data_IF_518543191592
#
_entry.id   IF_518543191592
#
_cell.length_a   1.000
_cell.length_b   1.000
_cell.length_c   1.000
_cell.angle_alpha   90.00
_cell.angle_beta   90.00
_cell.angle_gamma   90.00
#
_symmetry.space_group_name_H-M   'P 1'
#
loop_
_entity.id
_entity.type
_entity.pdbx_description
1 polymer ?
#
# COMPACT_ATOMS: atom_id res chain seq x y z
N UNK A 1 -10.44 10.99 -35.62
CA UNK A 1 -10.83 11.73 -34.13
C UNK A 1 -10.14 11.50 -32.93
N UNK A 2 -9.01 11.54 -32.82
CA UNK A 2 -8.03 11.29 -31.26
C UNK A 2 -9.16 12.05 -30.25
N UNK A 3 -9.43 11.44 -29.00
CA UNK A 3 -10.67 12.35 -28.16
C UNK A 3 -9.45 13.55 -28.09
N UNK A 4 -9.65 15.02 -28.31
CA UNK A 4 -9.03 16.02 -27.76
C UNK A 4 -9.38 16.43 -26.28
N UNK A 5 -7.61 16.74 -25.95
CA UNK A 5 -7.75 16.88 -24.28
C UNK A 5 -8.66 17.83 -23.93
N UNK A 6 -9.48 17.49 -23.04
CA UNK A 6 -10.51 18.38 -22.05
C UNK A 6 -9.31 19.01 -21.55
N UNK A 7 -9.56 20.41 -21.29
CA UNK A 7 -8.49 21.12 -20.35
C UNK A 7 -8.84 20.62 -19.18
N UNK A 8 -7.24 20.22 -18.40
CA UNK A 8 -7.73 19.73 -17.02
C UNK A 8 -7.52 20.48 -16.41
N UNK A 9 -8.63 20.55 -15.45
CA UNK A 9 -9.31 21.60 -14.42
C UNK A 9 -8.32 21.46 -13.35
N UNK A 10 -7.47 22.58 -13.58
CA UNK A 10 -6.33 22.84 -12.92
C UNK A 10 -6.20 23.82 -11.11
N UNK A 11 -7.53 23.68 -10.99
CA UNK A 11 -8.02 23.99 -10.02
C UNK A 11 -8.24 23.25 -8.77
N UNK A 12 -8.82 21.74 -9.38
CA UNK A 12 -9.14 20.61 -8.91
C UNK A 12 -7.54 20.19 -8.58
N UNK A 13 -6.17 20.46 -8.84
CA UNK A 13 -4.99 20.54 -8.50
C UNK A 13 -4.67 20.47 -7.46
N UNK A 14 -5.17 21.67 -6.92
CA UNK A 14 -4.57 21.80 -5.37
C UNK A 14 -5.21 21.39 -3.82
N UNK A 15 -6.16 20.67 -4.21
CA UNK A 15 -7.22 19.95 -3.36
C UNK A 15 -6.05 18.89 -2.54
N UNK A 16 -6.41 19.00 -0.68
CA UNK A 16 -5.98 19.00 -0.39
C UNK A 16 -6.20 17.60 0.06
N UNK A 17 -5.91 16.56 -0.11
CA UNK A 17 -6.91 15.25 0.45
C UNK A 17 -6.13 14.41 1.48
N UNK A 18 -6.76 13.97 2.23
CA UNK A 18 -5.79 12.64 3.21
C UNK A 18 -6.65 11.45 2.45
N UNK A 19 -5.20 10.69 2.70
CA UNK A 19 -5.36 9.13 2.19
C UNK A 19 -5.36 8.54 3.40
N UNK A 20 -6.55 7.54 3.69
CA UNK A 20 -7.02 6.59 5.18
C UNK A 20 -6.08 5.27 4.68
N UNK A 21 -4.63 4.63 5.51
CA UNK A 21 -4.39 3.89 5.91
C UNK A 21 -5.13 3.16 6.72
N UNK A 22 -6.19 2.01 6.09
CA UNK A 22 -7.11 1.68 7.23
C UNK A 22 -6.50 0.06 7.16
N UNK A 23 -6.72 -0.61 7.96
CA UNK A 23 -7.13 -2.37 7.89
C UNK A 23 -8.14 -2.64 7.18
N UNK A 24 -7.63 -3.88 6.36
CA UNK A 24 -8.51 -3.85 5.32
C UNK A 24 -9.32 -3.02 3.92
N UNK A 25 -8.62 -1.69 4.33
CA UNK A 25 -8.81 -0.27 3.64
C UNK A 25 -10.50 0.23 3.89
N UNK A 26 -10.95 -0.27 5.57
CA UNK A 26 -12.30 0.59 5.71
C UNK A 26 -11.58 1.08 6.78
N UNK A 27 -12.61 2.44 7.46
CA UNK A 27 -12.16 3.19 8.45
C UNK A 27 -12.71 2.54 9.65
N UNK A 28 -11.77 1.95 11.02
CA UNK A 28 -12.48 1.42 11.69
C UNK A 28 -13.89 1.72 12.20
N UNK A 29 -14.39 1.22 12.89
CA UNK A 29 -15.81 1.21 12.87
C UNK A 29 -17.00 2.01 12.13
N UNK A 30 -16.48 2.05 11.13
CA UNK A 30 -17.38 2.71 9.60
C UNK A 30 -17.58 1.16 8.94
N UNK A 31 -18.84 0.38 8.75
CA UNK A 31 -19.32 -0.34 7.81
C UNK A 31 -19.37 0.33 6.45
N UNK A 32 -19.72 -0.37 5.77
CA UNK A 32 -19.84 0.38 4.07
C UNK A 32 -20.96 1.14 3.63
N UNK A 33 -22.48 0.81 4.65
CA UNK A 33 -23.38 1.20 4.98
C UNK A 33 -23.43 2.61 5.72
N UNK A 34 -22.68 2.33 7.01
CA UNK A 34 -22.21 3.64 7.79
C UNK A 34 -21.49 5.10 6.67
N UNK A 35 -20.37 4.36 6.15
CA UNK A 35 -19.43 5.25 5.65
C UNK A 35 -20.36 5.47 4.15
N UNK A 36 -21.30 5.02 3.50
CA UNK A 36 -21.98 5.56 2.40
C UNK A 36 -23.05 6.28 3.01
N UNK A 37 -23.38 6.00 4.24
CA UNK A 37 -24.80 7.06 5.36
C UNK A 37 -24.22 8.38 5.45
N UNK A 38 -22.61 8.46 5.98
CA UNK A 38 -22.21 9.53 6.70
C UNK A 38 -20.75 10.38 5.91
N UNK A 39 -20.94 9.56 4.87
CA UNK A 39 -19.15 10.12 4.02
C UNK A 39 -20.27 9.80 2.58
N UNK A 40 -21.33 9.97 1.92
CA UNK A 40 -21.86 9.70 0.80
C UNK A 40 -20.64 9.94 -0.61
N UNK A 41 -20.69 9.12 -1.66
CA UNK A 41 -19.45 8.88 -2.30
C UNK A 41 -19.79 10.63 -2.83
N UNK A 42 -20.98 10.40 -3.84
CA UNK A 42 -21.02 11.87 -4.41
C UNK A 42 -21.01 13.17 -3.77
N UNK A 43 -20.85 12.87 -2.38
CA UNK A 43 -20.71 14.31 -1.79
C UNK A 43 -19.07 15.06 -2.61
N UNK A 44 -19.45 16.53 -2.67
CA UNK A 44 -18.45 17.03 -3.44
C UNK A 44 -17.34 17.02 -2.36
N UNK A 45 -17.27 17.22 -1.04
CA UNK A 45 -16.14 17.32 -0.12
C UNK A 45 -15.70 15.98 -0.05
N UNK A 46 -16.40 14.73 0.04
CA UNK A 46 -15.71 13.94 0.29
C UNK A 46 -14.91 13.12 -1.06
N UNK A 47 -15.57 13.68 -2.10
CA UNK A 47 -14.87 12.89 -3.44
C UNK A 47 -13.40 13.53 -3.63
N UNK A 48 -13.54 14.90 -3.12
CA UNK A 48 -12.55 16.14 -3.47
C UNK A 48 -11.25 15.58 -2.31
N UNK A 49 -11.68 15.37 -0.92
CA UNK A 49 -10.82 15.03 0.19
C UNK A 49 -10.33 13.95 1.04
N UNK A 50 -10.99 12.87 0.20
CA UNK A 50 -10.54 11.76 1.23
C UNK A 50 -10.29 10.77 -0.63
N UNK A 51 -8.79 9.60 0.17
CA UNK A 51 -8.43 8.70 -0.61
C UNK A 51 -8.71 7.73 0.65
N UNK A 52 -9.06 6.76 -0.03
CA UNK A 52 -8.75 5.13 0.72
C UNK A 52 -7.27 4.66 0.30
N UNK A 53 -6.54 4.60 1.25
CA UNK A 53 -5.47 3.83 1.51
C UNK A 53 -5.63 2.41 1.11
N UNK A 54 -5.30 1.33 0.02
CA UNK A 54 -5.71 0.32 0.10
C UNK A 54 -4.34 -0.69 0.31
N UNK A 55 -4.02 -1.26 1.60
CA UNK A 55 -3.40 -2.25 1.56
C UNK A 55 -3.62 -3.22 0.83
N UNK A 56 -2.60 -3.88 0.09
CA UNK A 56 -2.76 -5.29 -0.71
C UNK A 56 -2.44 -5.92 -0.24
N UNK A 57 -3.38 -7.09 0.42
CA UNK A 57 -3.93 -7.98 1.68
C UNK A 57 -2.80 -9.49 0.96
N UNK A 58 -2.29 -9.80 1.80
CA UNK A 58 -1.46 -11.24 1.58
C UNK A 58 -2.40 -12.42 1.96
N UNK A 59 -3.33 -12.27 2.14
CA UNK A 59 -4.86 -13.15 1.39
C UNK A 59 -4.89 -13.04 0.04
N UNK A 60 -4.68 -12.07 -0.68
CA UNK A 60 -5.13 -12.16 -2.14
C UNK A 60 -3.69 -12.19 -3.23
N UNK A 61 -2.39 -12.71 -2.41
CA UNK A 61 -1.19 -13.10 -2.90
C UNK A 61 -0.86 -14.38 -2.58
N UNK A 62 -1.07 -15.09 -3.61
CA UNK A 62 -1.04 -16.74 -3.58
C UNK A 62 0.02 -16.85 -3.93
N UNK A 63 0.96 -17.89 -3.29
CA UNK A 63 2.18 -18.59 -3.78
C UNK A 63 2.04 -19.48 -5.08
N UNK A 64 2.62 -19.34 -5.80
CA UNK A 64 2.78 -20.18 -7.00
C UNK A 64 3.76 -21.35 -7.00
N UNK A 65 3.02 -22.60 -7.22
CA UNK A 65 4.40 -24.02 -6.64
C UNK A 65 4.04 -24.26 -8.50
N UNK A 66 5.61 -25.06 -8.61
CA UNK A 66 6.28 -25.52 -10.02
C UNK A 66 5.15 -26.80 -9.65
N UNK A 67 4.19 -27.12 -10.33
CA UNK A 67 3.28 -27.72 -10.51
C UNK A 67 4.09 -29.47 -11.45
N UNK A 68 5.14 -29.85 -10.31
CA UNK A 68 5.98 -30.93 -11.17
C UNK A 68 5.57 -31.94 -11.81
N UNK A 69 3.86 -32.22 -11.54
CA UNK A 69 2.91 -33.09 -11.81
C UNK A 69 2.54 -33.14 -13.09
N UNK A 70 2.60 -31.27 -13.45
CA UNK A 70 1.76 -31.26 -15.06
C UNK A 70 2.79 -31.51 -16.20
N UNK A 71 4.33 -31.22 -16.02
CA UNK A 71 5.05 -31.52 -16.60
C UNK A 71 5.20 -33.09 -16.96
N UNK A 72 4.60 -34.04 -16.21
CA UNK A 72 4.88 -35.49 -16.14
C UNK A 72 3.81 -36.19 -17.56
N UNK A 73 2.75 -35.21 -17.04
CA UNK A 73 1.57 -35.52 -17.74
C UNK A 73 1.44 -35.33 -19.48
N UNK A 74 2.44 -34.22 -19.55
CA UNK A 74 2.25 -34.06 -20.88
C UNK A 74 3.80 -34.87 -22.10
N UNK A 75 4.66 -35.35 -21.13
CA UNK A 75 5.65 -36.12 -21.36
C UNK A 75 4.99 -37.36 -21.75
N UNK A 76 4.71 -37.76 -20.62
CA UNK A 76 3.70 -39.03 -20.81
C UNK A 76 3.03 -39.54 -21.71
N UNK A 77 2.05 -38.46 -22.13
CA UNK A 77 0.84 -38.07 -23.39
C UNK A 77 1.40 -38.69 -24.79
N UNK A 78 2.96 -37.71 -24.26
CA UNK A 78 3.87 -37.41 -26.07
C UNK A 78 4.51 -39.08 -26.08
N UNK A 79 4.75 -39.68 -25.13
CA UNK A 79 5.07 -40.83 -25.26
C UNK A 79 4.52 -41.85 -25.27
N UNK A 80 3.37 -42.13 -24.92
CA UNK A 80 2.32 -42.89 -25.45
C UNK A 80 1.30 -43.26 -26.22
N UNK A 81 1.73 -41.57 -27.19
CA UNK A 81 0.95 -41.31 -28.82
C UNK A 81 2.23 -42.01 -29.74
N UNK A 82 3.39 -41.97 -29.18
CA UNK A 82 4.93 -42.69 -30.11
C UNK A 82 4.93 -44.13 -30.18
N UNK A 83 4.12 -44.58 -28.77
CA UNK A 83 4.27 -46.28 -28.62
C UNK A 83 2.69 -46.67 -29.01
N UNK A 84 1.55 -45.94 -29.52
CA UNK A 84 0.50 -46.14 -30.27
C UNK A 84 0.68 -46.70 -31.84
N UNK A 85 1.74 -46.32 -32.28
CA UNK A 85 1.49 -46.01 -33.99
C UNK A 85 2.17 -47.74 -34.13
N UNK A 86 2.80 -48.61 -33.20
CA UNK A 86 3.31 -49.91 -33.05
C UNK A 86 2.38 -50.93 -32.53
N UNK A 87 1.75 -51.84 -32.92
CA UNK A 87 1.62 -53.30 -32.73
C UNK A 87 0.16 -53.41 -32.16
N UNK A 88 -0.54 -53.73 -32.88
CA UNK A 88 -2.16 -54.86 -32.83
C UNK A 88 -1.50 -55.77 -32.37
N UNK A 89 -2.16 -56.26 -31.33
CA UNK A 89 -2.16 -57.64 -30.96
C UNK A 89 -3.24 -58.16 -29.63
N UNK A 90 -3.85 -59.18 -29.82
CA UNK A 90 -4.54 -59.43 -28.75
C UNK A 90 -4.68 -60.43 -27.67
N UNK A 91 -5.54 -60.58 -26.56
CA UNK A 91 -6.42 -61.23 -25.74
C UNK A 91 -4.96 -61.73 -24.24
N UNK A 92 -5.73 -61.48 -23.38
CA UNK A 92 -5.78 -62.62 -21.89
C UNK A 92 -5.77 -61.88 -20.56
N UNK A 93 -6.72 -61.84 -20.25
CA UNK A 93 -6.99 -62.62 -18.25
C UNK A 93 -5.97 -61.66 -17.17
N UNK A 94 -7.54 -61.59 -16.37
CA UNK A 94 -7.03 -60.72 -14.97
C UNK A 94 -6.17 -61.74 -14.17
N UNK A 95 -5.43 -61.38 -13.10
CA UNK A 95 -5.84 -61.71 -12.03
C UNK A 95 -6.17 -60.68 -10.66
N UNK A 96 -7.15 -60.78 -9.98
CA UNK A 96 -7.28 -60.73 -8.57
C UNK A 96 -5.77 -60.97 -7.75
N UNK A 97 -5.71 -59.87 -6.94
CA UNK A 97 -4.81 -59.71 -5.92
C UNK A 97 -5.33 -59.15 -5.06
N UNK A 98 -5.00 -59.46 -3.32
CA UNK A 98 -5.75 -59.62 -1.96
C UNK A 98 -4.97 -58.14 -1.82
N UNK A 99 -5.66 -57.04 -1.11
CA UNK A 99 -5.54 -56.96 0.13
C UNK A 99 -4.01 -56.19 0.72
N UNK A 100 -3.23 -55.31 0.80
CA UNK A 100 -2.61 -54.74 1.82
C UNK A 100 -2.58 -53.46 2.35
N UNK A 101 -3.51 -52.70 3.39
CA UNK A 101 -3.80 -51.54 4.06
C UNK A 101 -2.64 -51.27 4.68
N UNK A 102 -1.73 -50.70 3.69
CA UNK A 102 -0.29 -50.23 4.24
C UNK A 102 -0.73 -48.71 4.72
N UNK A 103 -0.55 -48.42 6.39
CA UNK A 103 -0.44 -46.83 6.54
C UNK A 103 0.49 -46.64 6.24
N UNK A 104 -0.15 -45.75 5.44
CA UNK A 104 0.78 -44.06 4.67
C UNK A 104 0.45 -43.26 5.72
N UNK A 105 1.61 -43.62 6.83
CA UNK A 105 2.22 -41.88 7.59
C UNK A 105 2.44 -40.71 6.44
N UNK A 106 1.75 -40.09 6.22
CA UNK A 106 1.48 -38.79 5.78
C UNK A 106 3.35 -38.44 6.06
N UNK A 107 3.95 -38.70 5.18
CA UNK A 107 5.07 -38.30 4.90
C UNK A 107 4.89 -36.87 4.69
N UNK A 108 4.90 -35.78 5.13
CA UNK A 108 5.04 -34.42 4.70
C UNK A 108 5.86 -34.04 3.99
N UNK A 109 5.90 -34.35 2.34
CA UNK A 109 6.77 -34.40 1.46
C UNK A 109 7.59 -32.89 1.21
N UNK A 110 8.54 -33.13 1.19
CA UNK A 110 9.45 -31.62 1.33
C UNK A 110 8.63 -30.76 0.71
N UNK A 111 7.82 -29.43 1.47
CA UNK A 111 7.09 -28.63 0.68
C UNK A 111 7.82 -27.89 -0.09
N UNK A 112 7.20 -28.16 -1.65
CA UNK A 112 8.33 -27.48 -2.65
C UNK A 112 7.98 -25.87 -2.48
N UNK A 113 9.34 -25.22 -2.20
CA UNK A 113 9.20 -24.24 -2.05
C UNK A 113 8.62 -22.96 -3.26
N UNK A 114 7.60 -22.25 -2.73
CA UNK A 114 6.71 -21.51 -3.80
C UNK A 114 7.90 -20.40 -4.99
N UNK A 115 7.64 -21.11 -6.25
CA UNK A 115 8.40 -20.37 -7.26
C UNK A 115 8.19 -18.96 -7.70
N UNK A 116 7.08 -18.04 -7.19
CA UNK A 116 6.67 -17.07 -7.19
C UNK A 116 5.17 -16.84 -6.87
N UNK A 117 5.03 -15.45 -6.46
CA UNK A 117 3.51 -14.92 -6.10
C UNK A 117 2.84 -14.46 -7.17
N UNK A 118 0.90 -14.64 -7.02
CA UNK A 118 0.35 -13.98 -8.29
C UNK A 118 -0.77 -13.50 -7.32
N UNK A 119 -1.41 -12.31 -7.81
CA UNK A 119 -2.28 -12.01 -7.18
C UNK A 119 -3.57 -12.56 -8.22
N UNK A 120 -4.40 -12.97 -6.78
CA UNK A 120 -6.07 -13.27 -6.83
C UNK A 120 -7.33 -12.73 -6.43
N UNK A 121 -6.83 -11.69 -6.36
CA UNK A 121 -7.64 -10.57 -5.78
C UNK A 121 -8.84 -10.29 -6.83
N UNK A 122 -10.12 -9.62 -6.06
CA UNK A 122 -11.17 -9.29 -7.21
C UNK A 122 -11.35 -7.69 -6.84
N UNK A 123 -12.26 -7.11 -8.02
CA UNK A 123 -12.25 -5.58 -7.59
C UNK A 123 -12.22 -4.86 -6.05
N UNK A 124 -11.76 -4.04 -6.06
CA UNK A 124 -11.47 -3.43 -4.12
C UNK A 124 -13.31 -3.27 -4.18
N UNK A 125 -13.86 -2.89 -4.71
CA UNK A 125 -15.30 -2.84 -4.35
C UNK A 125 -15.88 -3.92 -3.94
N UNK A 126 -15.57 -4.80 -4.36
CA UNK A 126 -15.96 -6.45 -3.99
C UNK A 126 -14.85 -7.03 -2.94
N UNK A 127 -13.44 -6.74 -2.82
CA UNK A 127 -12.83 -7.36 -1.89
C UNK A 127 -13.01 -6.44 -0.61
N UNK A 128 -13.10 -4.98 -0.60
CA UNK A 128 -12.27 -4.37 0.92
C UNK A 128 -13.94 -3.88 0.72
N UNK A 129 -15.35 -4.30 0.22
CA UNK A 129 -15.85 -3.37 0.09
C UNK A 129 -16.27 -1.76 0.56
N UNK A 130 -15.61 -1.32 -0.34
CA UNK A 130 -14.96 0.00 -0.43
C UNK A 130 -16.32 0.44 -1.25
N UNK A 131 -17.06 1.55 -1.43
CA UNK A 131 -18.62 1.78 -2.26
C UNK A 131 -18.11 2.24 -3.67
N UNK A 132 -18.43 1.75 -4.83
CA UNK A 132 -18.26 2.64 -6.06
C UNK A 132 -18.01 3.88 -5.71
N UNK A 133 -17.32 5.31 -6.32
CA UNK A 133 -17.29 6.67 -6.30
C UNK A 133 -16.48 7.35 -5.19
N UNK A 134 -15.39 6.39 -4.12
CA UNK A 134 -14.56 6.59 -3.65
C UNK A 134 -13.09 6.45 -4.33
N UNK A 135 -12.27 7.80 -4.15
CA UNK A 135 -11.30 7.39 -4.88
C UNK A 135 -9.92 6.67 -3.99
N UNK A 136 -9.16 5.97 -4.80
CA UNK A 136 -8.56 4.52 -3.89
C UNK A 136 -7.01 4.64 -4.57
N UNK A 137 -5.93 4.39 -3.51
CA UNK A 137 -4.63 4.30 -4.14
C UNK A 137 -4.23 3.01 -3.66
N UNK A 138 -3.76 2.40 -4.19
CA UNK A 138 -2.98 0.86 -3.74
C UNK A 138 -1.35 1.72 -3.53
N UNK A 139 -1.04 1.45 -2.32
CA UNK A 139 0.83 1.28 -1.73
C UNK A 139 0.89 0.37 -1.60
N UNK A 140 1.84 0.00 -1.72
CA UNK A 140 2.77 -1.45 -1.49
C UNK A 140 3.28 -1.19 -0.42
N UNK A 141 2.32 -1.54 1.07
CA UNK A 141 2.21 -0.99 2.49
C UNK A 141 2.15 -2.13 3.73
N UNK A 142 2.83 -3.04 3.76
CA UNK A 142 1.73 -3.56 4.95
C UNK A 142 2.57 -3.69 6.17
N UNK A 143 3.41 -2.79 6.19
CA UNK A 143 4.26 -2.15 7.81
C UNK A 143 3.34 -1.06 8.71
N UNK A 144 2.34 -0.56 8.23
CA UNK A 144 1.53 0.59 8.88
C UNK A 144 0.89 0.13 10.36
N UNK A 145 0.59 -0.93 10.52
CA UNK A 145 -0.25 -1.45 11.50
C UNK A 145 0.22 -2.24 12.45
N UNK A 146 2.01 -3.01 12.58
CA UNK A 146 2.51 -3.44 13.27
C UNK A 146 3.76 -3.76 13.73
N UNK A 147 3.97 -1.98 14.49
CA UNK A 147 5.74 -2.13 14.83
C UNK A 147 6.26 -2.97 15.82
N UNK A 148 5.61 -3.54 16.77
CA UNK A 148 6.06 -4.50 17.56
C UNK A 148 6.28 -6.15 17.11
N UNK A 149 5.43 -6.51 16.16
CA UNK A 149 5.71 -7.96 15.72
C UNK A 149 6.60 -8.18 14.64
N UNK A 150 6.57 -7.78 13.92
CA UNK A 150 7.71 -8.17 12.58
C UNK A 150 8.80 -7.97 13.26
N UNK A 151 10.01 -9.31 13.76
CA UNK A 151 11.09 -9.39 14.01
C UNK A 151 12.22 -9.46 12.94
N UNK A 152 11.34 -9.40 11.34
CA UNK A 152 12.09 -9.70 10.30
C UNK A 152 11.96 -8.74 9.04
N UNK A 153 13.01 -7.58 9.27
CA UNK A 153 12.91 -6.40 8.60
C UNK A 153 12.65 -6.88 6.97
N UNK A 154 11.54 -5.99 6.51
CA UNK A 154 11.21 -6.09 5.12
C UNK A 154 12.85 -6.30 4.54
N UNK A 155 12.98 -7.00 2.74
CA UNK A 155 14.22 -7.16 2.47
C UNK A 155 13.89 -6.58 0.82
N UNK A 156 13.86 -5.88 0.68
CA UNK A 156 14.57 -5.96 -1.31
C UNK A 156 15.88 -6.81 -1.63
N UNK A 157 14.99 -7.41 -3.02
CA UNK A 157 16.34 -7.95 -3.58
C UNK A 157 16.31 -6.71 -4.86
N UNK A 158 17.28 -7.48 -6.08
CA UNK A 158 16.98 -6.52 -7.26
C UNK A 158 15.91 -6.69 -7.80
N UNK A 159 14.84 -7.93 -8.22
CA UNK A 159 13.71 -7.94 -8.60
C UNK A 159 12.48 -7.90 -7.68
N UNK A 160 12.26 -7.80 -6.26
CA UNK A 160 11.45 -8.45 -5.60
C UNK A 160 11.35 -7.78 -4.11
N UNK A 161 10.12 -6.97 -3.80
CA UNK A 161 10.22 -6.82 -1.70
C UNK A 161 9.39 -7.53 -1.66
N UNK A 162 10.67 -8.26 0.00
CA UNK A 162 9.75 -9.37 0.72
C UNK A 162 9.34 -8.82 1.93
N UNK A 163 8.29 -9.43 1.55
CA UNK A 163 7.06 -8.63 3.37
C UNK A 163 6.67 -9.53 4.10
N UNK A 164 6.33 -9.45 5.33
CA UNK A 164 6.44 -10.04 6.53
C UNK A 164 4.77 -9.79 6.43
N UNK A 165 3.72 -10.89 6.39
CA UNK A 165 2.36 -10.90 6.20
C UNK A 165 2.08 -12.08 7.46
N UNK A 166 0.30 -11.71 8.12
CA UNK A 166 -0.05 -13.12 8.53
C UNK A 166 0.24 -13.70 8.32
N UNK A 167 0.02 -13.82 6.82
CA UNK A 167 0.16 -15.86 6.51
C UNK A 167 1.76 -16.00 5.95
N UNK A 168 2.58 -15.29 6.66
CA UNK A 168 3.88 -15.82 6.58
C UNK A 168 4.82 -14.44 5.64
N UNK A 169 5.93 -15.12 4.99
CA UNK A 169 7.00 -14.30 3.91
C UNK A 169 6.28 -14.40 2.57
N UNK A 170 5.88 -13.12 1.87
CA UNK A 170 5.39 -13.39 0.25
C UNK A 170 6.51 -12.14 -0.16
N UNK A 171 6.23 -12.34 -1.20
CA UNK A 171 7.50 -10.99 -2.25
C UNK A 171 6.46 -11.03 -3.09
N UNK A 172 6.49 -10.07 -3.40
CA UNK A 172 5.99 -8.63 -4.81
C UNK A 172 6.80 -7.88 -5.64
N UNK A 173 6.49 -8.86 -6.49
CA UNK A 173 7.58 -8.27 -8.34
C UNK A 173 6.43 -7.13 -8.79
N UNK A 174 7.52 -6.28 -9.64
CA UNK A 174 7.01 -5.36 -10.24
C UNK A 174 5.57 -6.21 -11.72
N UNK A 175 6.05 -7.18 -11.52
CA UNK A 175 4.53 -8.27 -12.62
C UNK A 175 3.51 -8.59 -11.32
N UNK A 176 3.80 -8.47 -10.20
CA UNK A 176 2.82 -9.07 -9.57
C UNK A 176 1.97 -7.39 -8.57
N UNK A 177 2.78 -6.56 -8.93
CA UNK A 177 2.04 -5.07 -8.96
C UNK A 177 0.91 -4.80 -9.89
N UNK A 178 1.77 -5.25 -10.88
CA UNK A 178 0.57 -5.19 -12.20
C UNK A 178 -0.73 -5.66 -12.09
N UNK A 179 -0.84 -6.99 -11.66
CA UNK A 179 -1.70 -7.72 -11.02
C UNK A 179 -2.56 -7.43 -9.93
N UNK A 180 -2.14 -6.74 -9.01
CA UNK A 180 -2.68 -6.09 -8.39
C UNK A 180 -3.26 -5.33 -8.88
N UNK A 181 -2.98 -4.37 -9.39
CA UNK A 181 -3.40 -3.24 -10.04
C UNK A 181 -4.92 -3.57 -11.10
N UNK A 182 -4.37 -4.70 -11.66
CA UNK A 182 -5.42 -5.04 -12.60
C UNK A 182 -6.65 -5.69 -11.60
N UNK A 183 -6.79 -6.23 -11.13
CA UNK A 183 -7.19 -7.20 -9.93
C UNK A 183 -8.03 -6.19 -9.29
N UNK A 184 -7.47 -5.36 -8.53
CA UNK A 184 -8.22 -4.07 -7.88
C UNK A 184 -9.21 -3.25 -8.42
N UNK A 185 -8.89 -3.48 -10.12
CA UNK A 185 -9.70 -2.11 -10.50
C UNK A 185 -9.29 -0.53 -9.86
N UNK A 186 -8.17 -0.46 -9.93
CA UNK A 186 -7.60 1.15 -9.19
C UNK A 186 -7.26 1.93 -10.44
N UNK A 187 -7.50 3.21 -9.57
CA UNK A 187 -7.01 4.54 -10.99
C UNK A 187 -5.81 5.12 -10.39
N UNK A 188 -5.17 4.64 -8.98
CA UNK A 188 -3.69 5.45 -8.77
C UNK A 188 -2.96 4.20 -8.07
N UNK A 189 -1.61 4.01 -8.22
CA UNK A 189 -0.64 3.15 -7.61
C UNK A 189 0.00 3.39 -7.55
N UNK A 190 0.77 3.55 -6.15
CA UNK A 190 2.59 3.78 -5.75
C UNK A 190 3.40 2.73 -6.58
N UNK A 191 4.59 3.18 -6.77
CA UNK A 191 5.59 2.24 -7.94
C UNK A 191 5.85 1.19 -6.70
N UNK A 192 6.53 0.28 -6.40
CA UNK A 192 7.46 -0.07 -5.54
C UNK A 192 8.44 0.11 -5.25
N UNK A 193 8.88 -0.05 -4.01
CA UNK A 193 9.86 0.81 -3.23
C UNK A 193 10.53 0.13 -1.92
N UNK A 194 12.05 0.13 -1.41
CA UNK A 194 12.36 -0.45 -0.76
C UNK A 194 12.27 0.76 0.66
N UNK A 195 11.59 0.41 1.52
CA UNK A 195 12.14 1.57 2.85
C UNK A 195 12.79 0.90 3.64
N UNK A 196 13.30 1.80 4.28
CA UNK A 196 14.47 1.23 5.37
C UNK A 196 14.72 2.44 5.99
N UNK A 197 14.44 1.45 7.75
CA UNK A 197 14.73 2.69 8.83
C UNK A 197 15.34 3.21 8.98
N UNK A 198 16.64 2.04 9.04
CA UNK A 198 18.38 2.15 9.45
C UNK A 198 19.00 2.81 8.60
N UNK A 199 19.66 4.44 9.12
CA UNK A 199 20.49 4.93 8.65
C UNK A 199 22.02 4.39 8.32
N UNK A 200 22.61 5.09 7.31
CA UNK A 200 23.98 4.29 6.37
C UNK A 200 23.82 3.55 5.01
N UNK A 201 24.77 3.08 4.69
CA UNK A 201 24.61 1.94 3.04
C UNK A 201 23.58 1.55 2.78
N UNK A 202 22.72 0.94 3.90
CA UNK A 202 21.64 0.19 3.56
C UNK A 202 20.99 1.35 2.43
N UNK A 203 20.65 2.50 2.99
CA UNK A 203 19.64 3.72 2.37
C UNK A 203 19.85 3.85 0.69
N UNK A 204 21.38 3.89 0.42
CA UNK A 204 21.83 4.01 -0.80
C UNK A 204 21.11 2.49 -2.06
N UNK A 205 21.63 1.35 -0.89
CA UNK A 205 20.55 0.16 -1.81
C UNK A 205 18.94 0.40 -1.93
N UNK A 206 18.63 0.93 -1.21
CA UNK A 206 16.84 1.21 -0.74
C UNK A 206 16.65 2.18 -2.18
N UNK A 207 17.61 3.06 -2.44
CA UNK A 207 17.20 4.07 -3.49
C UNK A 207 17.41 3.51 -4.76
N UNK A 208 18.88 2.47 -4.77
CA UNK A 208 18.73 1.99 -6.45
C UNK A 208 17.80 0.92 -6.34
N UNK A 209 17.38 0.52 -5.60
CA UNK A 209 16.27 -0.92 -5.95
C UNK A 209 15.03 0.12 -6.37
N UNK A 210 14.42 0.71 -5.58
CA UNK A 210 13.57 1.43 -5.86
C UNK A 210 13.25 2.61 -7.12
N UNK A 211 14.38 3.01 -7.25
CA UNK A 211 14.86 3.66 -8.91
C UNK A 211 14.98 2.47 -10.02
N UNK A 212 15.33 1.26 -10.07
CA UNK A 212 15.03 -0.10 -10.91
C UNK A 212 13.97 -0.33 -11.26
N UNK A 213 13.36 -0.98 -9.82
CA UNK A 213 11.41 -1.17 -10.08
C UNK A 213 10.79 -0.34 -11.17
N UNK A 214 11.62 1.17 -10.65
CA UNK A 214 10.29 2.13 -11.52
C UNK A 214 10.76 1.79 -12.91
N UNK A 215 12.01 2.18 -13.65
CA UNK A 215 12.16 1.93 -14.69
C UNK A 215 12.08 0.64 -15.22
N UNK A 216 11.69 -0.14 -14.66
CA UNK A 216 10.80 -1.72 -15.01
C UNK A 216 9.42 -1.66 -14.93
N UNK A 217 8.64 -1.05 -14.26
CA UNK A 217 7.28 -0.90 -14.26
C UNK A 217 6.79 0.10 -15.16
N UNK A 218 8.01 1.21 -15.20
CA UNK A 218 7.35 2.57 -16.72
C UNK A 218 7.68 1.73 -17.91
N UNK A 219 8.53 0.41 -17.67
CA UNK A 219 8.15 0.04 -19.72
C UNK A 219 7.08 -0.45 -20.05
N UNK A 220 6.36 -0.60 -18.74
CA UNK A 220 5.02 -1.12 -19.14
C UNK A 220 3.93 -0.30 -18.85
N UNK A 221 3.74 0.78 -18.65
CA UNK A 221 2.95 1.90 -18.14
C UNK A 221 1.91 1.84 -19.31
N UNK A 222 1.64 2.07 -20.59
CA UNK A 222 1.71 1.87 -21.87
C UNK A 222 0.51 0.66 -21.38
N UNK A 223 0.31 0.04 -21.03
CA UNK A 223 -0.44 -1.44 -20.97
C UNK A 223 -1.69 -0.95 -19.52
N UNK A 224 -1.50 0.05 -19.19
CA UNK A 224 -2.40 0.85 -17.87
C UNK A 224 -2.49 2.12 -18.15
N UNK A 225 -3.00 2.59 -19.00
CA UNK A 225 -3.22 3.99 -19.42
C UNK A 225 -4.27 5.08 -18.43
N UNK A 226 -5.28 3.74 -17.56
CA UNK A 226 -6.10 4.65 -16.50
C UNK A 226 -5.22 4.31 -14.93
N UNK A 227 -4.38 4.47 -15.23
CA UNK A 227 -3.60 4.08 -13.75
C UNK A 227 -2.61 5.42 -13.45
N UNK A 228 -3.24 6.43 -12.35
CA UNK A 228 -2.01 7.23 -12.39
C UNK A 228 -0.91 6.63 -11.30
N UNK A 229 0.62 6.39 -11.54
CA UNK A 229 1.44 6.32 -11.41
C UNK A 229 2.27 7.03 -10.44
N UNK A 230 2.21 7.09 -9.25
CA UNK A 230 3.17 7.50 -8.37
C UNK A 230 4.65 6.94 -8.01
N UNK A 231 5.49 7.65 -8.12
CA UNK A 231 6.84 7.43 -8.39
C UNK A 231 7.18 7.44 -6.60
N UNK A 232 7.85 6.97 -5.94
CA UNK A 232 8.26 6.95 -4.39
C UNK A 232 9.72 7.47 -4.71
N UNK A 233 9.77 8.16 -3.48
CA UNK A 233 10.86 8.68 -2.70
C UNK A 233 11.36 8.23 -1.98
N UNK A 234 12.32 7.57 -1.65
CA UNK A 234 13.52 6.77 -0.44
C UNK A 234 14.58 7.56 -0.59
N UNK A 235 15.18 7.09 0.42
CA UNK A 235 16.55 7.40 1.43
C UNK A 235 16.52 7.55 2.58
N UNK A 236 15.81 7.11 3.45
CA UNK A 236 15.61 7.07 5.08
C UNK A 236 15.98 9.13 5.30
N UNK A 237 16.83 9.38 6.37
CA UNK A 237 16.76 10.58 6.51
C UNK A 237 18.17 11.94 5.87
N UNK A 238 18.52 10.57 5.16
CA UNK A 238 19.88 11.29 4.62
C UNK A 238 19.24 12.46 3.16
N UNK A 239 19.48 13.56 3.10
CA UNK A 239 19.25 14.68 2.07
C UNK A 239 19.82 14.26 0.91
N UNK A 240 20.98 14.29 0.70
CA UNK A 240 21.78 13.48 -0.56
C UNK A 240 21.13 12.58 -1.12
N UNK A 241 20.55 11.57 -0.55
CA UNK A 241 20.02 10.59 -1.30
C UNK A 241 18.69 10.64 -1.53
N UNK A 242 17.87 11.36 -0.79
CA UNK A 242 16.52 11.33 -0.85
C UNK A 242 16.24 12.49 -2.05
N UNK A 243 17.72 13.44 -2.52
CA UNK A 243 17.41 14.13 -3.72
C UNK A 243 17.89 13.51 -4.57
N UNK A 244 19.38 12.79 -4.93
CA UNK A 244 19.54 11.70 -5.88
C UNK A 244 17.98 11.00 -6.41
N UNK A 245 17.84 10.10 -5.41
CA UNK A 245 16.34 9.68 -5.73
C UNK A 245 15.34 10.63 -6.90
N UNK A 246 15.32 11.57 -6.28
CA UNK A 246 14.16 12.39 -6.26
C UNK A 246 14.44 12.99 -7.70
N UNK A 247 15.78 13.25 -7.98
CA UNK A 247 15.95 13.50 -9.51
C UNK A 247 16.03 12.46 -10.17
N UNK A 248 16.41 11.11 -10.23
CA UNK A 248 16.33 9.70 -10.94
C UNK A 248 14.76 9.34 -11.43
N UNK A 249 13.97 10.12 -10.20
CA UNK A 249 12.22 9.65 -10.54
C UNK A 249 11.81 10.86 -11.26
N UNK A 250 12.52 12.17 -11.57
CA UNK A 250 11.90 12.89 -11.95
C UNK A 250 12.50 12.90 -13.49
N UNK A 251 13.58 12.08 -13.61
CA UNK A 251 14.01 11.70 -15.16
C UNK A 251 12.44 10.63 -16.19
N UNK A 252 12.19 10.03 -15.33
CA UNK A 252 10.46 8.98 -15.88
C UNK A 252 9.50 10.29 -16.36
N UNK A 253 9.92 10.78 -17.46
CA UNK A 253 8.58 11.76 -17.79
C UNK A 253 6.76 11.04 -18.22
N UNK A 254 6.87 9.76 -16.76
CA UNK A 254 5.63 9.48 -17.36
C UNK A 254 4.90 9.25 -16.00
N UNK A 255 5.56 9.65 -15.20
CA UNK A 255 5.00 9.56 -12.84
C UNK A 255 3.89 10.52 -13.46
N UNK A 256 2.56 9.98 -12.71
CA UNK A 256 1.68 11.33 -12.05
C UNK A 256 1.83 12.19 -11.14
N UNK A 257 2.40 11.53 -10.24
CA UNK A 257 3.00 12.49 -8.46
C UNK A 257 4.52 11.51 -8.07
N UNK A 258 4.49 12.36 -6.80
CA UNK A 258 5.85 11.93 -6.04
C UNK A 258 4.80 11.33 -4.84
N UNK A 259 5.74 10.22 -4.16
CA UNK A 259 5.00 9.95 -2.57
C UNK A 259 6.23 9.37 -2.14
N UNK A 260 6.28 10.25 -0.77
CA UNK A 260 7.38 10.31 0.42
C UNK A 260 7.24 9.61 1.21
N UNK A 261 8.30 8.47 0.93
CA UNK A 261 8.23 7.09 1.77
C UNK A 261 9.41 7.23 2.97
N UNK A 262 8.36 7.05 4.18
CA UNK A 262 9.45 6.87 5.43
C UNK A 262 9.81 8.17 6.27
N UNK A 263 8.94 9.35 5.53
CA UNK A 263 9.51 10.62 6.80
C UNK A 263 9.37 10.64 7.75
N UNK A 264 8.05 9.56 8.27
CA UNK A 264 7.62 9.89 9.54
C UNK A 264 8.78 9.32 10.86
N UNK A 265 9.46 8.67 10.02
CA UNK A 265 10.62 8.17 11.43
C UNK A 265 11.40 8.85 11.60
N UNK A 266 11.86 10.55 10.56
CA UNK A 266 12.34 11.74 11.27
C UNK A 266 12.13 12.02 12.69
N UNK A 267 12.87 11.43 13.69
CA UNK A 267 12.66 12.27 14.91
C UNK A 267 11.99 13.72 15.44
N UNK A 268 13.58 14.40 14.13
CA UNK A 268 13.19 15.93 14.89
C UNK A 268 12.01 16.26 13.75
N UNK A 269 11.01 17.25 14.43
CA UNK A 269 10.58 17.79 13.13
C UNK A 269 10.60 18.58 12.73
N UNK A 270 12.09 19.89 12.81
CA UNK A 270 12.06 20.42 12.18
C UNK A 270 13.01 19.88 11.02
N UNK A 271 13.98 19.26 11.31
CA UNK A 271 14.45 18.12 10.29
C UNK A 271 13.42 17.40 9.26
N UNK A 272 13.02 17.16 9.52
CA UNK A 272 11.55 16.47 8.57
C UNK A 272 10.91 17.20 7.88
N UNK A 273 10.58 18.87 8.49
CA UNK A 273 9.65 20.07 7.65
C UNK A 273 11.01 20.24 6.98
N UNK A 274 12.05 20.53 7.29
CA UNK A 274 13.32 20.67 6.11
C UNK A 274 13.17 19.89 5.01
N UNK A 275 13.26 19.08 5.71
CA UNK A 275 13.53 17.89 4.39
C UNK A 275 12.32 17.54 3.41
N UNK A 276 10.68 17.88 4.12
CA UNK A 276 9.69 17.31 3.26
C UNK A 276 9.30 19.44 2.09
N UNK A 277 10.31 20.67 2.90
CA UNK A 277 10.16 21.46 2.25
C UNK A 277 11.02 21.43 0.92
N UNK A 278 12.16 20.56 1.11
CA UNK A 278 13.29 21.02 0.38
C UNK A 278 13.31 19.95 -1.11
N UNK A 279 11.86 19.03 -0.83
CA UNK A 279 11.78 17.97 -1.98
C UNK A 279 10.88 18.56 -2.47
N UNK A 280 9.88 19.11 -1.98
CA UNK A 280 8.30 19.35 -2.80
C UNK A 280 9.03 20.71 -3.24
N UNK A 281 9.94 21.45 -2.79
CA UNK A 281 10.87 22.92 -3.79
C UNK A 281 11.62 22.46 -5.38
N UNK A 282 11.91 21.40 -5.16
CA UNK A 282 12.64 20.62 -6.07
C UNK A 282 12.18 20.35 -7.13
N UNK A 283 10.74 19.51 -6.93
CA UNK A 283 9.76 18.91 -8.18
C UNK A 283 8.61 20.33 -8.79
N UNK A 284 8.17 19.53 -9.59
CA UNK A 284 7.34 20.78 -10.67
C UNK A 284 6.14 21.17 -9.42
N UNK A 285 5.79 22.72 -9.55
CA UNK A 285 4.55 23.40 -9.25
C UNK A 285 3.18 22.12 -9.56
N UNK A 286 2.84 21.78 -10.46
CA UNK A 286 1.85 20.80 -10.88
C UNK A 286 1.86 19.59 -10.72
N UNK A 287 3.02 19.19 -9.78
CA UNK A 287 3.16 17.44 -10.32
C UNK A 287 2.44 17.47 -8.71
N UNK A 288 1.38 16.42 -8.13
CA UNK A 288 1.04 16.22 -6.43
C UNK A 288 2.13 15.77 -6.06
N UNK A 289 1.54 15.70 -5.09
CA UNK A 289 2.65 14.74 -4.07
C UNK A 289 2.14 14.40 -2.96
N UNK A 290 2.85 12.87 -2.29
CA UNK A 290 2.02 12.51 -1.23
C UNK A 290 3.07 12.09 -0.02
N UNK A 291 2.60 12.45 1.08
CA UNK A 291 3.09 11.79 2.15
C UNK A 291 2.46 10.29 2.63
N UNK A 292 3.27 9.50 2.27
CA UNK A 292 2.12 8.34 2.31
C UNK A 292 1.93 7.96 4.03
N UNK A 293 2.77 8.20 4.98
CA UNK A 293 2.49 7.83 6.10
C UNK A 293 2.48 9.02 7.37
N UNK A 294 2.01 9.53 7.94
CA UNK A 294 1.79 10.56 9.19
C UNK A 294 1.17 10.00 10.21
N UNK A 295 2.20 9.59 11.45
CA UNK A 295 1.87 8.83 12.41
C UNK A 295 1.10 9.61 13.62
N UNK A 296 0.82 11.12 13.70
CA UNK A 296 0.15 12.04 14.05
C UNK A 296 -0.41 13.45 13.60
N UNK A 297 -0.79 14.04 14.17
CA UNK A 297 -1.78 15.05 13.61
C UNK A 297 -1.17 15.89 13.28
N UNK A 298 0.57 16.22 14.27
CA UNK A 298 0.83 17.65 13.52
C UNK A 298 2.03 17.19 12.16
N UNK A 299 2.27 15.72 12.20
CA UNK A 299 2.53 15.26 10.85
C UNK A 299 2.07 15.66 9.89
N UNK A 300 0.64 15.81 10.26
CA UNK A 300 -0.49 16.15 9.14
C UNK A 300 -0.29 17.32 8.47
N UNK A 301 -0.14 18.49 9.62
CA UNK A 301 -0.15 19.53 9.88
C UNK A 301 1.19 20.09 9.02
N UNK A 302 2.03 19.82 9.69
CA UNK A 302 3.33 19.68 8.59
C UNK A 302 3.61 19.32 7.15
N UNK A 303 2.92 18.51 6.64
CA UNK A 303 2.95 18.03 5.31
C UNK A 303 1.87 18.74 4.57
N UNK A 304 1.12 19.25 5.10
CA UNK A 304 0.35 20.15 4.25
C UNK A 304 0.66 21.47 4.01
N UNK A 305 1.36 21.89 5.35
CA UNK A 305 2.61 23.32 5.11
C UNK A 305 3.59 23.17 4.49
N UNK A 306 4.29 22.06 3.97
CA UNK A 306 5.26 21.84 3.19
C UNK A 306 5.00 21.72 1.67
N UNK A 307 3.63 21.84 1.17
CA UNK A 307 2.91 22.05 0.17
C UNK A 307 2.59 20.40 -0.70
N UNK A 308 2.96 19.39 0.60
CA UNK A 308 2.00 17.79 0.09
C UNK A 308 0.47 18.17 -0.04
N UNK A 309 -0.21 17.30 -0.94
CA UNK A 309 -1.55 17.19 -1.40
C UNK A 309 -2.03 16.04 -0.90
N UNK A 310 -1.66 15.40 -0.92
CA UNK A 310 -2.30 13.62 -0.38
C UNK A 310 -1.53 13.26 1.20
N UNK A 311 -2.09 13.34 2.03
CA UNK A 311 -1.62 12.88 3.14
C UNK A 311 -2.27 11.70 3.92
N UNK A 312 -1.20 10.54 3.81
CA UNK A 312 -1.45 8.88 3.90
C UNK A 312 -1.37 8.97 5.77
N UNK A 313 -2.26 8.20 6.63
CA UNK A 313 -2.27 8.11 7.99
C UNK A 313 -3.08 6.73 8.09
N UNK A 314 -2.26 6.43 9.34
CA UNK A 314 -3.12 5.09 9.68
C UNK A 314 -3.38 5.37 11.20
N UNK A 315 -3.46 6.94 11.37
CA UNK A 315 -4.09 7.36 13.18
C UNK A 315 -5.45 6.83 13.67
N UNK A 316 -6.50 6.25 12.47
CA UNK A 316 -7.91 6.19 12.92
C UNK A 316 -7.44 4.78 13.21
N UNK A 317 -7.28 3.82 12.57
CA UNK A 317 -6.63 2.53 12.99
C UNK A 317 -5.69 2.30 14.29
N UNK A 318 -4.80 2.89 14.47
CA UNK A 318 -3.98 3.21 15.81
C UNK A 318 -4.88 3.85 16.88
N UNK A 319 -5.60 4.79 16.78
CA UNK A 319 -6.67 5.25 17.68
C UNK A 319 -7.59 4.19 18.21
N UNK A 320 -8.30 3.63 17.19
CA UNK A 320 -9.33 2.24 17.50
C UNK A 320 -8.50 0.99 17.84
N UNK A 321 -7.29 0.77 17.67
CA UNK A 321 -6.65 -0.38 18.43
C UNK A 321 -6.50 0.01 20.09
N UNK A 322 -6.02 1.18 20.09
CA UNK A 322 -5.84 2.05 21.42
C UNK A 322 -6.89 1.90 22.33
N UNK A 323 -8.02 1.89 21.72
CA UNK A 323 -9.16 2.63 22.68
C UNK A 323 -9.85 4.16 22.47
N UNK A 324 -9.05 4.60 22.00
CA UNK A 324 -9.09 5.92 21.93
C UNK A 324 -9.73 7.05 20.83
N UNK A 325 -10.39 7.89 20.85
CA UNK A 325 -10.92 8.85 19.80
C UNK A 325 -10.22 10.07 19.25
N UNK A 326 -10.40 10.19 18.29
CA UNK A 326 -9.58 11.56 18.10
C UNK A 326 -10.96 12.62 18.50
N UNK A 327 -10.57 13.61 19.06
CA UNK A 327 -11.48 14.78 19.41
C UNK A 327 -10.55 16.19 19.28
N UNK A 328 -11.24 16.57 18.05
CA UNK A 328 -10.87 18.20 17.54
C UNK A 328 -11.63 18.82 18.23
N UNK A 329 -11.19 20.19 18.86
CA UNK A 329 -12.46 21.02 18.74
C UNK A 329 -11.76 22.12 18.18
N UNK A 330 -12.56 22.43 16.88
CA UNK A 330 -12.16 23.13 15.88
C UNK A 330 -13.23 24.30 16.23
N UNK A 331 -13.96 24.99 17.27
CA UNK A 331 -14.88 26.04 17.43
C UNK A 331 -13.72 27.56 17.78
N UNK A 332 -12.64 27.30 18.03
CA UNK A 332 -11.34 28.74 17.92
C UNK A 332 -10.98 28.63 16.84
N UNK A 333 -11.71 27.66 15.36
CA UNK A 333 -10.71 27.69 14.47
C UNK A 333 -10.77 28.95 13.24
N UNK A 334 -10.01 29.85 13.95
CA UNK A 334 -9.83 31.29 12.83
C UNK A 334 -9.66 32.36 14.29
N UNK A 335 -9.76 32.42 15.10
CA UNK A 335 -9.33 33.62 16.68
C UNK A 335 -8.22 33.00 17.18
N UNK A 336 -7.42 33.87 17.36
CA UNK A 336 -6.38 33.15 18.67
C UNK A 336 -6.52 32.17 19.30
N UNK A 337 -5.68 30.94 19.09
CA UNK A 337 -5.70 29.96 19.57
C UNK A 337 -5.78 29.91 21.01
N UNK A 338 -6.71 29.65 21.81
CA UNK A 338 -6.20 29.25 23.43
C UNK A 338 -6.03 27.01 23.51
N UNK A 339 -5.24 27.10 23.94
CA UNK A 339 -4.83 25.40 23.78
C UNK A 339 -5.14 25.22 25.42
N UNK A 340 -6.70 25.08 25.62
CA UNK A 340 -7.47 24.83 26.48
C UNK A 340 -8.94 24.15 26.24
N UNK A 341 -8.33 22.65 25.62
CA UNK A 341 -10.11 21.15 25.14
C UNK A 341 -9.74 20.49 25.98
N UNK A 342 -10.78 19.99 26.53
CA UNK A 342 -11.25 18.92 27.37
C UNK A 342 -11.97 19.23 28.65
N UNK A 343 -13.68 19.00 28.00
CA UNK A 343 -14.90 19.26 29.50
C UNK A 343 -14.64 18.41 29.98
N UNK A 344 -13.45 17.45 31.42
CA UNK A 344 -13.19 16.24 31.98
C UNK A 344 -14.75 16.00 32.67
N UNK A 345 -16.12 16.73 32.26
CA UNK A 345 -17.17 16.25 32.48
C UNK A 345 -17.94 14.94 31.41
N UNK A 346 -17.27 15.05 30.62
CA UNK A 346 -17.80 13.49 29.50
C UNK A 346 -17.41 12.39 30.19
N UNK A 347 -18.91 11.18 31.23
CA UNK A 347 -18.40 10.11 31.22
C UNK A 347 -18.85 9.28 30.55
N UNK A 348 -18.00 7.95 30.53
CA UNK A 348 -18.54 6.37 30.54
C UNK A 348 -19.67 6.31 30.78
N UNK A 349 -20.35 5.13 29.95
CA UNK A 349 -21.51 4.65 30.74
C UNK A 349 -21.78 4.28 32.29
N UNK A 350 -20.67 4.09 32.76
CA UNK A 350 -20.05 3.71 33.90
C UNK A 350 -19.91 4.74 35.09
N UNK A 351 -19.87 6.26 34.38
CA UNK A 351 -19.46 7.31 34.97
C UNK A 351 -18.20 7.87 35.08
N UNK A 352 -17.23 6.67 34.94
CA UNK A 352 -15.92 6.85 34.22
C UNK A 352 -15.24 8.20 33.61
N UNK A 353 -14.60 9.02 33.72
CA UNK A 353 -14.17 10.07 33.02
C UNK A 353 -13.47 9.29 31.72
N UNK A 354 -13.92 9.29 30.59
CA UNK A 354 -13.17 9.18 29.47
C UNK A 354 -11.89 9.69 29.55
N UNK A 355 -11.32 8.49 29.54
CA UNK A 355 -9.59 9.34 29.68
C UNK A 355 -9.14 9.93 28.11
N UNK A 356 -9.57 11.18 28.94
CA UNK A 356 -8.88 12.06 27.67
C UNK A 356 -7.36 12.42 27.70
N UNK A 357 -6.75 11.85 26.81
CA UNK A 357 -4.96 11.88 26.61
C UNK A 357 -5.81 13.07 25.63
N UNK A 358 -5.35 14.33 26.30
CA UNK A 358 -5.61 15.85 25.52
C UNK A 358 -4.15 15.62 24.83
N UNK A 359 -4.18 15.52 23.63
CA UNK A 359 -2.93 15.92 22.74
C UNK A 359 -3.16 17.56 22.47
N UNK A 360 -2.43 18.11 23.14
CA UNK A 360 -2.23 19.43 22.83
C UNK A 360 -1.47 19.36 21.47
N UNK A 361 -2.02 20.55 20.32
CA UNK A 361 -1.68 20.54 19.46
C UNK A 361 -0.67 21.86 19.52
N UNK A 362 0.28 21.77 19.48
CA UNK A 362 1.50 22.83 19.70
C UNK A 362 1.35 24.30 19.13
N UNK A 363 1.04 25.28 19.90
CA UNK A 363 0.28 26.84 19.35
C UNK A 363 1.17 27.23 18.55
N UNK A 364 2.37 26.93 17.76
CA UNK A 364 3.23 27.15 16.87
C UNK A 364 2.42 26.54 15.04
N UNK A 365 1.84 25.09 15.51
CA UNK A 365 1.50 24.96 14.70
C UNK A 365 -0.05 26.63 13.78
N UNK A 366 -0.20 26.53 14.94
CA UNK A 366 -1.94 27.02 13.94
C UNK A 366 -1.42 28.54 13.96
N UNK A 367 -0.26 29.49 14.41
CA UNK A 367 0.19 30.89 13.94
C UNK A 367 0.39 30.81 12.45
N UNK A 368 0.57 29.87 11.69
CA UNK A 368 1.01 30.08 9.84
C UNK A 368 -0.32 28.97 9.16
#
# INVERSE_FOLDING_TARGET
NSPMDEPMDLSNQYKKKLLLHCECGLPPYLSPHLLSQYFPPDNKVVRNHLVFGIEVRDSCIVPEYNDRSRKKTTERKRRRIEETNNCGGETGESPSGDGRLEKQGVQLSKSNKPTGYKFVGRPASKHLCVPSGYETMVCPTFDLLDSDQSKVPVQGTSSEVALSTPNGFQKLSSNCLFDVVDGLEISNSVSLYDQVLCPGKRNKKSVDRTVCWLKTTSAHWENYPKVHWWAAVVGGEDRPLRDECLNQVLEQNCVHGLALVGVHHIKSRKHRKDLMSGLVGKSSKTMPKALLVAEDVSQILDAIQSGISVVGTSLPTVLARKSMALTLDLSDWGEKTSTELGDDSRKDRKGRPLSTGCIKLDDEIFAR
#
